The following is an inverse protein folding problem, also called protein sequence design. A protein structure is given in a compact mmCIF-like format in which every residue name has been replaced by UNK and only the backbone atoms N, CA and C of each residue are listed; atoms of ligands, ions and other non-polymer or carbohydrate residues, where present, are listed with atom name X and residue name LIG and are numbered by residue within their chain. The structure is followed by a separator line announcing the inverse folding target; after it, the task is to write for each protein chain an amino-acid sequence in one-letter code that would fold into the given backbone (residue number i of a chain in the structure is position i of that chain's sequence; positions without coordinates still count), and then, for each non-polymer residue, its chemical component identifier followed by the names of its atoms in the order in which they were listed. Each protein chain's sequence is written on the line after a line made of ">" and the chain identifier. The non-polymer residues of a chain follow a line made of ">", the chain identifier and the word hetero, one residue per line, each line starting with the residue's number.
data_IF_605178773519
#
_entry.id   IF_605178773519
#
_cell.length_a   1.000
_cell.length_b   1.000
_cell.length_c   1.000
_cell.angle_alpha   90.00
_cell.angle_beta   90.00
_cell.angle_gamma   90.00
#
_symmetry.space_group_name_H-M   'P 1'
#
loop_
_entity.id
_entity.type
_entity.pdbx_description
1 polymer ?
#
# COMPACT_ATOMS: atom_id res chain seq x y z
N UNK A 1 1.45 27.08 -3.15
CA UNK A 1 0.95 26.65 -1.92
C UNK A 1 1.87 25.82 -1.34
N UNK A 2 2.04 25.79 0.28
CA UNK A 2 2.44 24.33 0.86
C UNK A 2 2.18 23.41 0.64
N UNK A 3 2.23 22.17 0.28
CA UNK A 3 1.89 20.26 0.75
C UNK A 3 1.20 20.60 1.92
N UNK A 4 -0.49 20.17 1.95
CA UNK A 4 -0.97 19.23 3.03
C UNK A 4 0.12 18.06 3.70
N UNK A 5 0.06 18.17 5.15
CA UNK A 5 1.15 17.26 5.69
C UNK A 5 -0.21 15.94 5.70
N UNK A 6 -0.32 15.04 5.63
CA UNK A 6 -0.86 14.06 5.81
C UNK A 6 -0.87 13.21 7.10
N UNK A 7 -0.99 12.54 7.89
CA UNK A 7 -0.49 11.23 8.96
C UNK A 7 -1.06 9.82 8.23
N UNK A 8 -0.60 8.94 7.99
CA UNK A 8 -0.84 8.13 7.09
C UNK A 8 -0.66 6.88 8.11
N UNK A 9 -1.69 5.94 9.24
CA UNK A 9 -1.90 5.14 10.09
C UNK A 9 -1.59 4.04 9.80
N UNK A 10 -0.31 2.84 9.79
CA UNK A 10 -0.82 1.31 9.84
C UNK A 10 -1.68 0.93 10.90
N UNK A 11 -3.10 0.35 10.45
CA UNK A 11 -3.26 -0.73 10.89
C UNK A 11 -3.48 -2.04 10.85
N UNK A 12 -3.86 -2.57 11.51
CA UNK A 12 -3.78 -4.29 11.83
C UNK A 12 -4.59 -4.63 10.59
N UNK A 13 -3.73 -5.89 10.19
CA UNK A 13 -4.18 -7.00 9.22
C UNK A 13 -4.25 -5.97 7.89
N UNK A 14 -3.58 -5.02 7.60
CA UNK A 14 -3.51 -3.85 6.33
C UNK A 14 -3.62 -4.46 5.01
N UNK A 15 -4.06 -4.98 4.37
CA UNK A 15 -4.11 -6.11 3.19
C UNK A 15 -3.46 -5.36 2.26
N UNK A 16 -3.81 -4.21 2.51
CA UNK A 16 -3.31 -2.83 1.21
C UNK A 16 -1.80 -2.95 1.84
N UNK A 17 -0.93 -2.66 2.94
CA UNK A 17 0.14 -2.93 3.03
C UNK A 17 0.97 -4.41 3.23
N UNK A 18 0.27 -5.46 2.27
CA UNK A 18 0.92 -6.58 2.23
C UNK A 18 1.10 -6.75 1.04
N UNK A 19 2.37 -7.67 1.32
CA UNK A 19 2.87 -8.11 -0.41
C UNK A 19 2.79 -9.62 -0.81
N UNK A 20 2.67 -9.50 -1.85
CA UNK A 20 2.65 -11.04 -2.28
C UNK A 20 3.47 -12.49 -2.12
N UNK A 21 3.95 -13.65 -1.97
CA UNK A 21 5.24 -14.29 -1.06
C UNK A 21 6.10 -14.37 -2.40
N UNK A 22 7.19 -13.82 -1.78
CA UNK A 22 9.03 -13.58 -2.86
C UNK A 22 9.24 -15.09 -2.88
N UNK A 23 8.76 -15.49 -4.21
CA UNK A 23 9.66 -16.89 -4.43
C UNK A 23 10.49 -16.87 -5.15
N UNK A 24 12.09 -17.24 -4.81
CA UNK A 24 12.87 -17.32 -5.49
C UNK A 24 12.98 -17.66 -6.95
N UNK A 25 13.41 -16.29 -7.47
CA UNK A 25 13.47 -16.70 -9.36
C UNK A 25 13.89 -17.86 -9.95
N UNK A 26 14.09 -18.29 -11.14
CA UNK A 26 14.87 -19.25 -11.59
C UNK A 26 16.26 -18.60 -12.13
N UNK A 27 16.34 -17.52 -11.94
CA UNK A 27 18.21 -16.92 -11.44
C UNK A 27 18.51 -16.65 -10.35
N UNK A 28 17.74 -17.16 -9.41
CA UNK A 28 18.47 -17.54 -7.61
C UNK A 28 18.17 -18.76 -7.47
N UNK A 29 18.30 -19.60 -8.40
CA UNK A 29 18.34 -20.89 -8.96
C UNK A 29 19.75 -21.91 -8.94
N UNK A 30 20.10 -22.84 -8.17
CA UNK A 30 21.25 -24.09 -8.16
C UNK A 30 20.68 -24.27 -9.25
N UNK A 31 21.66 -25.35 -10.17
CA UNK A 31 21.26 -26.40 -11.03
C UNK A 31 20.94 -27.80 -10.38
N UNK A 32 21.04 -27.94 -9.18
CA UNK A 32 20.45 -28.57 -8.33
C UNK A 32 18.78 -28.52 -8.06
N UNK A 33 18.65 -27.26 -8.24
CA UNK A 33 17.10 -26.92 -7.67
C UNK A 33 16.20 -27.11 -8.66
N UNK A 34 14.53 -26.85 -8.10
CA UNK A 34 13.88 -27.24 -9.22
C UNK A 34 13.14 -25.97 -9.81
N UNK A 35 13.49 -25.77 -11.07
CA UNK A 35 13.23 -24.63 -12.00
C UNK A 35 11.29 -24.57 -11.71
N UNK A 36 11.33 -22.89 -11.60
CA UNK A 36 10.01 -22.84 -11.92
C UNK A 36 9.37 -22.74 -13.83
N UNK A 37 10.09 -23.40 -13.89
CA UNK A 37 9.66 -23.53 -15.71
C UNK A 37 8.61 -22.32 -16.47
N UNK A 38 9.05 -21.03 -16.05
CA UNK A 38 8.31 -19.73 -16.88
C UNK A 38 9.33 -19.53 -17.69
N UNK A 39 8.55 -18.22 -18.99
CA UNK A 39 9.15 -17.95 -19.78
C UNK A 39 10.00 -16.89 -19.40
N UNK A 40 9.73 -16.12 -18.18
CA UNK A 40 10.40 -15.11 -17.53
C UNK A 40 10.25 -15.20 -16.00
N UNK A 41 11.49 -14.58 -15.54
CA UNK A 41 11.64 -14.37 -14.13
C UNK A 41 10.63 -13.48 -13.40
N UNK A 42 9.97 -13.55 -12.44
CA UNK A 42 9.14 -12.54 -11.83
C UNK A 42 10.20 -11.38 -11.21
N UNK A 43 9.79 -10.28 -11.42
CA UNK A 43 10.23 -8.97 -10.88
C UNK A 43 9.56 -8.38 -9.87
N UNK A 44 10.29 -8.19 -9.13
CA UNK A 44 9.80 -6.86 -7.65
C UNK A 44 11.14 -6.05 -7.02
N UNK A 45 10.26 -4.99 -6.29
CA UNK A 45 10.92 -3.81 -6.68
C UNK A 45 12.05 -4.06 -5.22
N UNK A 46 13.23 -3.83 -6.08
CA UNK A 46 14.61 -4.16 -5.32
C UNK A 46 15.65 -2.86 -5.55
N UNK A 47 16.76 -2.52 -4.51
CA UNK A 47 17.34 -1.70 -4.84
C UNK A 47 18.32 -2.09 -5.11
N UNK A 48 19.80 -1.09 -6.32
CA UNK A 48 20.55 -1.46 -6.21
C UNK A 48 22.12 -1.76 -5.14
N UNK A 49 22.71 -2.47 -5.11
CA UNK A 49 24.00 -2.40 -3.79
C UNK A 49 24.83 -1.21 -3.88
N UNK A 50 25.04 -0.63 -5.58
CA UNK A 50 26.25 0.06 -5.92
C UNK A 50 25.40 0.63 -7.09
N UNK A 51 26.31 1.94 -7.84
CA UNK A 51 26.01 2.51 -9.06
C UNK A 51 26.25 1.80 -9.93
N UNK A 52 24.87 1.28 -11.24
CA UNK A 52 25.37 0.79 -12.79
C UNK A 52 25.40 1.74 -13.42
N UNK A 53 26.14 1.50 -14.75
CA UNK A 53 25.97 1.93 -15.89
C UNK A 53 24.81 0.70 -16.77
N UNK A 54 23.93 1.07 -17.37
CA UNK A 54 23.32 0.42 -18.33
C UNK A 54 22.82 0.83 -19.46
N UNK A 55 23.06 0.05 -20.31
CA UNK A 55 22.48 0.36 -21.65
C UNK A 55 21.06 -0.22 -21.94
N UNK A 56 19.53 0.66 -22.55
CA UNK A 56 18.44 0.29 -22.72
C UNK A 56 18.44 0.61 -24.16
N UNK A 57 18.30 -0.33 -24.63
CA UNK A 57 17.41 -0.46 -26.29
C UNK A 57 16.77 0.50 -26.68
N UNK A 58 17.62 1.10 -28.03
CA UNK A 58 16.59 2.08 -28.87
C UNK A 58 14.79 1.59 -28.84
N UNK A 59 13.83 2.35 -29.10
CA UNK A 59 12.76 1.79 -29.21
C UNK A 59 12.03 0.71 -28.76
N UNK A 60 12.57 0.15 -27.04
CA UNK A 60 11.65 -0.86 -26.53
C UNK A 60 10.86 -0.32 -25.67
N UNK A 61 10.43 0.37 -25.46
CA UNK A 61 9.31 1.10 -24.52
C UNK A 61 8.16 1.12 -25.24
N UNK A 62 7.95 0.71 -26.72
CA UNK A 62 6.47 0.62 -27.16
C UNK A 62 6.85 0.32 -29.05
N UNK A 63 6.27 -0.96 -29.47
CA UNK A 63 6.41 -1.96 -30.21
C UNK A 63 6.53 -0.84 -31.82
N UNK A 64 5.67 0.28 -31.38
CA UNK A 64 5.85 1.04 -32.85
C UNK A 64 6.64 2.09 -32.43
N UNK A 65 7.32 2.38 -31.45
CA UNK A 65 8.68 3.24 -31.69
C UNK A 65 9.86 3.10 -32.98
N UNK A 66 9.71 1.80 -33.52
CA UNK A 66 10.42 1.56 -34.11
C UNK A 66 10.11 2.13 -36.00
N UNK A 67 8.65 2.33 -36.29
CA UNK A 67 7.47 2.74 -36.89
C UNK A 67 7.91 4.16 -37.23
N UNK A 68 8.15 5.27 -36.23
CA UNK A 68 7.89 6.25 -36.09
C UNK A 68 9.34 6.43 -35.94
N UNK A 69 10.36 6.33 -36.22
CA UNK A 69 11.66 6.16 -35.74
C UNK A 69 12.07 7.79 -35.87
N UNK A 70 11.45 8.44 -37.02
CA UNK A 70 11.74 10.43 -37.69
C UNK A 70 11.20 11.05 -36.38
N UNK A 71 11.06 10.26 -35.60
CA UNK A 71 10.17 11.49 -34.17
C UNK A 71 10.94 11.19 -33.32
N UNK A 72 11.93 10.46 -33.06
CA UNK A 72 12.72 10.38 -31.86
C UNK A 72 14.60 11.40 -32.86
N UNK A 73 15.02 11.28 -31.37
CA UNK A 73 16.55 12.09 -31.71
C UNK A 73 17.31 11.27 -31.99
N UNK A 74 18.38 11.04 -33.02
CA UNK A 74 19.40 10.07 -33.07
C UNK A 74 20.70 10.78 -32.65
N UNK A 75 21.12 10.37 -31.98
CA UNK A 75 22.42 10.49 -31.34
C UNK A 75 23.72 9.82 -32.13
N UNK A 76 23.26 8.86 -32.90
CA UNK A 76 24.62 8.48 -33.28
C UNK A 76 24.71 6.96 -32.68
N UNK A 77 23.90 6.15 -31.93
CA UNK A 77 24.22 4.99 -30.86
C UNK A 77 22.79 4.28 -31.39
N UNK A 78 22.96 2.86 -30.74
CA UNK A 78 21.42 1.97 -31.39
C UNK A 78 21.06 1.79 -29.90
N UNK A 79 21.92 2.40 -28.58
CA UNK A 79 21.56 2.67 -27.13
C UNK A 79 21.15 3.63 -26.48
N UNK A 80 20.28 3.89 -25.52
CA UNK A 80 20.89 5.09 -24.29
C UNK A 80 21.21 4.51 -23.10
N UNK A 81 22.62 5.42 -22.88
CA UNK A 81 23.44 4.75 -21.54
C UNK A 81 23.25 5.86 -20.31
N UNK A 82 22.73 4.75 -19.36
CA UNK A 82 22.01 5.39 -18.26
C UNK A 82 22.60 5.17 -17.09
N UNK A 83 23.27 6.06 -15.96
CA UNK A 83 23.95 5.66 -14.77
C UNK A 83 22.56 5.41 -13.67
N UNK A 84 22.46 4.61 -13.38
CA UNK A 84 21.69 4.00 -11.70
C UNK A 84 21.99 3.76 -10.86
N UNK A 85 21.96 4.68 -9.79
CA UNK A 85 22.06 4.49 -8.58
C UNK A 85 21.20 4.05 -7.26
N UNK A 86 21.81 3.67 -6.38
CA UNK A 86 21.02 3.24 -5.58
C UNK A 86 19.91 3.98 -4.49
N UNK A 87 20.24 5.74 -5.26
CA UNK A 87 19.38 6.47 -4.42
C UNK A 87 18.09 7.08 -5.24
N UNK A 88 18.21 6.44 -6.62
CA UNK A 88 16.82 6.58 -7.57
C UNK A 88 15.90 5.47 -6.83
N UNK A 89 15.93 4.94 -6.38
CA UNK A 89 14.89 4.30 -5.36
C UNK A 89 14.87 2.48 -5.89
N UNK A 90 13.42 2.09 -5.85
CA UNK A 90 13.99 0.52 -5.83
C UNK A 90 13.29 0.71 -8.03
N UNK A 91 14.22 -0.65 -8.18
CA UNK A 91 14.00 -1.29 -9.46
C UNK A 91 12.83 -2.59 -9.83
N UNK A 92 12.14 -3.15 -10.70
CA UNK A 92 11.72 -4.15 -10.89
C UNK A 92 13.12 -5.20 -11.48
N UNK A 93 13.55 -5.89 -10.29
CA UNK A 93 14.46 -6.79 -10.67
C UNK A 93 14.28 -8.21 -10.31
N UNK A 94 14.40 -9.74 -10.48
CA UNK A 94 14.25 -10.85 -10.72
C UNK A 94 14.87 -11.10 -8.71
N UNK A 95 14.02 -11.69 -8.12
CA UNK A 95 14.37 -12.12 -6.84
C UNK A 95 14.49 -13.13 -7.27
N UNK A 96 16.32 -13.19 -6.01
CA UNK A 96 17.03 -13.83 -6.53
C UNK A 96 17.41 -14.50 -5.25
N UNK A 97 17.14 -14.01 -4.10
CA UNK A 97 17.37 -14.62 -2.10
C UNK A 97 16.93 -15.70 -2.12
N UNK A 98 17.55 -16.14 -1.27
CA UNK A 98 17.37 -17.92 -0.72
C UNK A 98 17.25 -18.10 0.65
N UNK A 99 16.65 -18.70 1.14
CA UNK A 99 16.39 -18.92 3.07
C UNK A 99 17.42 -19.35 3.15
N UNK A 100 17.57 -19.14 4.56
CA UNK A 100 18.99 -20.16 5.04
C UNK A 100 18.49 -21.16 5.78
N UNK A 101 19.16 -22.87 5.31
CA UNK A 101 18.56 -24.13 5.94
C UNK A 101 19.99 -24.44 6.87
N UNK A 102 20.90 -23.96 6.09
CA UNK A 102 22.13 -24.60 7.11
C UNK A 102 22.93 -25.35 5.98
N UNK A 103 22.77 -25.22 5.01
CA UNK A 103 23.53 -26.26 3.87
C UNK A 103 24.92 -25.38 3.29
N UNK A 104 25.09 -23.90 3.63
CA UNK A 104 25.77 -22.78 2.84
C UNK A 104 25.55 -22.47 2.11
N UNK A 105 24.35 -23.18 1.17
CA UNK A 105 24.27 -22.91 -0.29
C UNK A 105 22.92 -22.06 -0.24
N UNK A 106 21.96 -22.59 0.83
CA UNK A 106 20.34 -21.92 0.79
C UNK A 106 19.85 -22.39 -0.15
N UNK A 107 18.42 -22.48 0.26
CA UNK A 107 17.29 -23.40 -0.32
C UNK A 107 16.35 -22.25 -1.00
N UNK A 108 15.46 -22.12 -1.85
CA UNK A 108 14.72 -21.47 -2.91
C UNK A 108 13.31 -21.05 -1.59
N UNK A 109 13.30 -19.76 -1.46
CA UNK A 109 11.95 -19.78 -0.92
C UNK A 109 10.63 -19.68 -2.23
N UNK A 110 9.71 -20.36 -1.45
CA UNK A 110 8.87 -21.19 -1.71
C UNK A 110 7.45 -20.89 -1.38
N UNK A 111 6.36 -20.77 -2.20
CA UNK A 111 4.96 -20.09 -1.79
C UNK A 111 4.68 -21.40 -0.43
N UNK A 112 5.14 -22.72 -1.19
CA UNK A 112 4.83 -23.38 0.10
C UNK A 112 5.35 -23.48 1.62
N UNK A 113 6.08 -22.19 1.43
CA UNK A 113 7.21 -22.41 2.98
C UNK A 113 5.99 -22.21 3.82
N UNK A 114 4.31 -20.85 3.70
CA UNK A 114 3.74 -20.46 3.89
C UNK A 114 3.20 -21.17 4.75
N UNK A 115 3.12 -22.66 4.50
CA UNK A 115 2.04 -23.78 4.44
C UNK A 115 2.67 -24.60 5.59
N UNK A 116 4.45 -24.87 5.88
CA UNK A 116 5.15 -25.71 6.08
C UNK A 116 5.71 -25.45 7.86
N UNK A 117 4.75 -25.76 8.62
CA UNK A 117 5.22 -25.58 10.65
C UNK A 117 6.22 -25.78 10.73
N UNK A 118 7.11 -26.66 10.10
CA UNK A 118 8.87 -27.05 10.47
C UNK A 118 9.46 -25.74 10.20
N UNK A 119 9.61 -25.14 9.18
CA UNK A 119 9.78 -24.14 9.39
C UNK A 119 9.44 -22.80 10.03
N UNK A 120 8.71 -23.02 10.34
CA UNK A 120 8.14 -21.85 11.04
C UNK A 120 7.42 -20.86 9.91
N UNK A 121 6.71 -21.71 8.85
CA UNK A 121 5.92 -21.15 7.97
C UNK A 121 6.69 -19.80 7.02
N UNK A 122 7.77 -20.56 7.41
CA UNK A 122 8.95 -19.64 6.59
C UNK A 122 9.89 -18.62 7.01
N UNK A 123 9.56 -18.03 8.19
CA UNK A 123 9.99 -17.26 9.29
C UNK A 123 9.73 -15.78 9.15
N UNK A 124 8.91 -15.59 7.65
CA UNK A 124 9.17 -14.39 7.18
C UNK A 124 7.73 -13.28 7.64
N UNK A 125 7.81 -12.47 7.91
CA UNK A 125 6.44 -11.28 7.76
C UNK A 125 6.74 -10.84 6.50
N UNK A 126 5.22 -11.17 5.56
CA UNK A 126 4.77 -10.44 4.77
C UNK A 126 4.02 -9.34 4.41
N UNK A 127 3.92 -9.07 5.20
CA UNK A 127 3.29 -7.15 5.45
C UNK A 127 4.75 -6.33 5.77
N UNK A 128 4.36 -5.23 5.24
CA UNK A 128 4.88 -3.91 6.37
C UNK A 128 4.61 -3.52 7.64
N UNK A 129 5.93 -3.15 7.82
CA UNK A 129 5.68 -2.49 9.20
C UNK A 129 5.32 -1.08 9.32
N UNK A 130 5.26 -0.27 8.21
CA UNK A 130 4.38 0.74 7.74
C UNK A 130 4.32 1.22 6.50
N UNK A 131 3.32 2.06 6.40
CA UNK A 131 3.15 2.43 5.21
C UNK A 131 4.19 3.28 3.95
N UNK A 132 5.43 3.42 4.08
CA UNK A 132 6.37 3.94 3.59
C UNK A 132 6.62 3.37 2.61
N UNK A 133 7.56 2.34 2.53
CA UNK A 133 7.91 1.36 1.49
C UNK A 133 6.62 1.51 0.24
N UNK A 134 5.06 0.73 0.74
CA UNK A 134 4.15 1.18 -0.44
C UNK A 134 3.96 2.53 -0.88
N UNK A 135 4.36 3.85 -0.45
CA UNK A 135 4.47 5.13 -1.04
C UNK A 135 5.39 5.50 -1.55
N UNK A 136 6.49 4.83 -1.42
CA UNK A 136 7.64 5.21 -2.08
C UNK A 136 7.34 4.25 -3.65
N UNK A 137 7.09 2.78 -3.43
CA UNK A 137 6.96 1.91 -4.69
C UNK A 137 5.61 2.63 -5.67
N UNK A 138 4.56 3.42 -4.80
CA UNK A 138 3.75 4.29 -5.43
C UNK A 138 4.53 5.23 -6.64
N UNK A 139 5.00 6.31 -5.74
CA UNK A 139 5.53 6.82 -6.05
C UNK A 139 6.82 6.87 -6.81
N UNK A 140 7.86 5.44 -6.94
CA UNK A 140 8.71 5.19 -7.97
C UNK A 140 7.92 4.68 -8.93
N UNK A 141 6.78 4.76 -9.46
CA UNK A 141 6.29 4.04 -10.69
C UNK A 141 6.56 2.31 -10.91
N UNK A 142 6.60 1.63 -9.79
CA UNK A 142 6.32 0.61 -9.75
C UNK A 142 4.82 -0.12 -10.04
N UNK A 143 4.58 0.03 -9.49
CA UNK A 143 2.49 -0.33 -10.09
C UNK A 143 2.25 0.51 -11.43
N UNK A 144 3.08 1.34 -12.31
CA UNK A 144 2.61 1.96 -13.31
C UNK A 144 2.81 3.60 -12.82
N UNK A 145 2.13 4.18 -14.05
CA UNK A 145 2.47 5.87 -13.76
C UNK A 145 1.15 6.35 -13.99
N UNK A 146 1.05 7.32 -13.91
CA UNK A 146 0.00 8.48 -13.88
C UNK A 146 -0.60 8.87 -15.33
N UNK A 147 -1.89 9.14 -15.51
CA UNK A 147 -2.41 9.81 -16.72
C UNK A 147 -1.82 10.12 -17.70
N UNK A 148 -1.20 11.08 -17.37
CA UNK A 148 -0.01 11.72 -18.18
C UNK A 148 1.60 11.04 -17.83
N UNK A 149 1.40 10.31 -17.95
CA UNK A 149 2.25 9.30 -17.72
C UNK A 149 3.93 9.48 -16.99
N UNK A 150 3.97 10.46 -16.09
CA UNK A 150 4.89 10.77 -15.02
C UNK A 150 4.75 10.12 -13.88
N UNK A 151 4.94 9.72 -13.21
CA UNK A 151 5.60 9.34 -11.52
C UNK A 151 5.76 9.98 -10.22
N UNK A 152 5.78 10.05 -9.23
CA UNK A 152 5.60 11.18 -8.43
C UNK A 152 4.19 11.74 -7.85
N UNK A 153 3.12 10.45 -7.84
CA UNK A 153 2.14 11.20 -7.84
C UNK A 153 1.10 11.17 -6.27
N UNK A 154 1.55 10.68 -5.57
CA UNK A 154 1.38 10.82 -3.97
C UNK A 154 2.46 12.24 -3.63
N UNK A 155 4.00 12.33 -3.77
CA UNK A 155 4.62 13.54 -3.06
C UNK A 155 4.86 14.70 -4.17
N UNK A 156 3.50 14.49 -5.45
CA UNK A 156 2.88 15.53 -5.82
C UNK A 156 1.66 16.38 -5.25
N UNK A 157 0.73 15.56 -4.29
CA UNK A 157 -0.34 15.98 -3.91
C UNK A 157 0.06 16.44 -1.87
N UNK A 158 0.65 15.82 -1.80
CA UNK A 158 1.22 15.95 -0.17
C UNK A 158 2.21 15.34 0.33
N UNK A 159 3.06 15.75 1.79
CA UNK A 159 3.82 15.17 2.23
C UNK A 159 3.18 14.30 3.52
N UNK A 160 4.25 12.94 4.06
CA UNK A 160 3.65 12.15 4.83
C UNK A 160 4.33 11.53 5.22
N UNK A 161 3.13 11.47 6.80
CA UNK A 161 4.01 10.93 7.86
C UNK A 161 3.77 9.66 8.49
N UNK A 162 4.25 8.35 8.28
CA UNK A 162 4.30 7.28 8.89
C UNK A 162 4.03 7.09 10.25
N UNK A 163 2.96 6.49 10.63
CA UNK A 163 3.11 5.75 12.45
C UNK A 163 1.65 4.80 12.44
N UNK A 164 2.83 4.01 12.92
CA UNK A 164 2.71 3.00 13.75
C UNK A 164 1.65 2.47 14.82
N UNK A 165 0.50 2.65 14.52
CA UNK A 165 -0.95 2.64 15.81
C UNK A 165 -1.02 0.94 16.14
N UNK A 166 -1.45 0.28 14.93
CA UNK A 166 -1.63 -1.51 14.85
C UNK A 166 -0.61 -2.15 14.34
N UNK A 167 0.16 -1.89 13.74
CA UNK A 167 1.10 -2.55 11.88
C UNK A 167 0.84 -3.79 12.15
N UNK A 168 0.60 -4.35 10.78
CA UNK A 168 0.67 -5.63 10.69
C UNK A 168 1.75 -6.25 10.56
N UNK A 169 2.99 -5.95 10.82
CA UNK A 169 4.46 -6.65 10.71
C UNK A 169 4.88 -5.57 12.04
N UNK A 170 6.13 -6.21 12.32
CA UNK A 170 7.42 -5.70 13.47
C UNK A 170 8.50 -6.11 13.34
N UNK A 171 9.43 -5.25 13.79
CA UNK A 171 10.81 -4.94 14.24
C UNK A 171 11.12 -6.01 15.10
N UNK A 172 11.33 -7.26 15.42
CA UNK A 172 11.47 -8.51 16.06
C UNK A 172 13.16 -8.75 16.91
N UNK A 173 14.21 -8.06 15.96
CA UNK A 173 15.31 -7.99 16.52
C UNK A 173 15.09 -6.56 17.47
N UNK A 174 14.52 -6.12 17.53
CA UNK A 174 14.18 -4.90 18.52
C UNK A 174 13.53 -5.11 19.18
N UNK A 175 12.88 -6.25 19.56
CA UNK A 175 12.47 -6.52 20.83
C UNK A 175 10.37 -6.92 20.84
N UNK A 176 9.87 -6.02 19.75
CA UNK A 176 8.66 -6.25 18.63
C UNK A 176 7.91 -7.82 19.19
N UNK A 177 7.15 -7.77 19.87
CA UNK A 177 6.44 -8.95 19.86
C UNK A 177 4.55 -9.23 19.00
N UNK A 178 4.52 -10.26 18.13
CA UNK A 178 3.69 -10.67 17.73
C UNK A 178 2.46 -10.74 18.83
N UNK A 179 1.50 -9.72 18.45
CA UNK A 179 0.31 -9.96 19.26
C UNK A 179 -0.09 -8.77 19.97
N UNK A 180 1.44 -7.84 20.30
CA UNK A 180 1.41 -7.06 21.58
C UNK A 180 1.44 -6.18 20.94
N UNK A 181 2.26 -5.59 19.91
CA UNK A 181 3.31 -4.35 19.19
C UNK A 181 3.03 -4.66 17.66
N UNK A 182 3.10 -5.80 17.15
CA UNK A 182 2.14 -5.90 16.05
C UNK A 182 1.37 -6.86 15.77
N UNK A 183 0.42 -7.31 14.44
CA UNK A 183 -0.80 -8.17 14.30
C UNK A 183 -0.66 -8.71 12.75
N UNK A 184 -0.05 -9.81 12.96
CA UNK A 184 0.01 -10.14 11.55
C UNK A 184 -1.23 -11.00 11.55
N UNK A 185 -1.48 -10.88 9.84
CA UNK A 185 -2.40 -11.79 9.52
C UNK A 185 -2.24 -12.98 8.71
N UNK A 186 -1.13 -13.50 8.27
CA UNK A 186 -1.04 -14.58 7.16
C UNK A 186 0.90 -14.46 7.74
N UNK A 187 0.80 -16.15 7.81
CA UNK A 187 0.34 -17.38 7.57
C UNK A 187 -1.17 -17.10 8.66
N UNK A 188 -1.87 -17.94 8.42
CA UNK A 188 -2.92 -17.82 9.13
C UNK A 188 -2.74 -18.60 10.60
N UNK A 189 -1.77 -19.60 11.02
CA UNK A 189 -1.58 -20.24 11.98
C UNK A 189 -0.90 -19.03 12.60
N UNK A 190 -0.34 -18.30 12.81
CA UNK A 190 0.09 -17.44 13.40
C UNK A 190 -0.55 -15.77 13.34
N UNK A 191 -1.28 -16.24 13.07
CA UNK A 191 -2.28 -14.81 12.88
C UNK A 191 -2.75 -14.71 14.17
N UNK A 192 -2.50 -12.90 14.75
CA UNK A 192 -3.09 -12.28 15.59
C UNK A 192 -4.15 -11.12 15.64
N UNK A 193 -5.20 -11.65 16.34
CA UNK A 193 -6.32 -10.71 16.65
C UNK A 193 -6.35 -10.30 17.39
N UNK A 194 -7.41 -9.14 16.83
CA UNK A 194 -7.08 -7.68 18.10
C UNK A 194 -8.32 -8.08 19.22
N UNK A 195 -8.03 -7.00 20.22
CA UNK A 195 -9.07 -6.96 21.37
C UNK A 195 -9.42 -5.54 20.79
N UNK A 196 -10.54 -5.00 21.87
CA UNK A 196 -10.85 -3.58 21.81
C UNK A 196 -10.06 -2.64 22.67
N UNK A 197 -8.99 -3.38 23.31
CA UNK A 197 -7.99 -2.25 24.25
C UNK A 197 -7.06 -2.45 22.61
N UNK A 198 -6.92 -3.03 21.72
CA UNK A 198 -5.99 -3.04 20.87
C UNK A 198 -6.60 -1.40 19.88
N UNK A 199 -7.77 -1.48 19.87
CA UNK A 199 -8.62 -0.18 19.46
C UNK A 199 -8.52 0.89 20.00
N UNK A 200 -8.71 0.67 21.73
CA UNK A 200 -8.67 1.76 22.20
C UNK A 200 -7.18 2.35 22.17
N UNK A 201 -6.12 1.92 22.38
CA UNK A 201 -4.38 2.26 21.98
C UNK A 201 -4.66 2.93 20.92
N UNK A 202 -5.27 2.38 19.79
CA UNK A 202 -4.90 2.92 18.37
C UNK A 202 -6.14 4.59 18.28
N UNK A 203 -7.23 4.19 18.63
CA UNK A 203 -7.53 5.62 19.13
C UNK A 203 -6.95 6.85 19.98
N UNK A 204 -5.98 6.58 20.97
CA UNK A 204 -5.19 6.86 21.70
C UNK A 204 -4.52 8.03 20.97
N UNK A 205 -3.43 6.87 20.31
CA UNK A 205 -2.30 7.23 18.98
C UNK A 205 -2.65 8.26 17.87
N UNK A 206 -4.07 8.34 17.23
CA UNK A 206 -4.67 8.76 16.34
C UNK A 206 -5.09 10.20 17.01
N UNK A 207 -5.46 9.92 17.93
CA UNK A 207 -6.21 11.53 18.94
C UNK A 207 -4.96 12.20 19.19
N UNK A 208 -3.80 11.83 19.85
CA UNK A 208 -2.61 12.30 19.93
C UNK A 208 -1.68 12.75 18.52
N UNK A 209 -1.95 12.37 17.48
CA UNK A 209 -1.30 12.84 16.47
C UNK A 209 -2.59 13.91 15.65
N UNK A 210 -3.54 13.74 16.25
CA UNK A 210 -4.64 14.98 15.77
C UNK A 210 -4.41 15.90 16.36
N UNK A 211 -3.85 15.98 17.64
CA UNK A 211 -4.29 17.36 18.74
C UNK A 211 -2.39 18.01 18.94
N UNK A 212 -1.62 17.20 17.64
CA UNK A 212 -0.24 17.96 17.52
C UNK A 212 -0.33 19.27 16.69
N UNK A 213 -1.53 19.22 15.85
CA UNK A 213 -1.90 20.40 14.64
C UNK A 213 -1.23 20.15 13.88
N UNK A 214 -0.24 19.50 13.70
CA UNK A 214 1.06 19.16 12.83
C UNK A 214 0.07 18.55 11.17
N UNK A 215 -1.08 18.44 11.23
CA UNK A 215 -1.79 17.94 9.67
C UNK A 215 -2.79 18.41 9.70
N UNK A 216 -3.32 18.01 7.79
CA UNK A 216 -4.19 18.69 7.42
C UNK A 216 -5.40 17.49 6.86
N UNK A 217 -4.82 16.12 7.26
CA UNK A 217 -5.66 15.15 7.69
C UNK A 217 -5.01 13.93 7.30
N UNK A 218 -5.64 12.60 7.77
CA UNK A 218 -5.40 11.04 8.00
C UNK A 218 -6.03 9.97 7.14
N UNK A 219 -5.08 9.29 6.95
CA UNK A 219 -5.33 8.22 6.56
C UNK A 219 -4.62 6.86 7.52
N UNK A 220 -6.39 6.21 7.41
CA UNK A 220 -6.32 4.74 8.02
C UNK A 220 -5.74 3.53 7.09
N UNK A 221 -5.19 2.97 6.95
CA UNK A 221 -4.91 1.63 6.23
C UNK A 221 -5.48 0.24 7.21
N UNK A 222 -6.26 -0.41 6.39
CA UNK A 222 -6.51 -1.58 7.35
C UNK A 222 -7.42 -3.03 6.30
N UNK A 223 -7.21 -4.16 7.16
CA UNK A 223 -7.59 -5.14 6.43
C UNK A 223 -8.53 -4.98 5.65
N UNK A 224 -9.69 -5.22 4.43
CA UNK A 224 -10.75 -5.50 4.02
C UNK A 224 -11.88 -6.02 4.79
N UNK A 225 -11.70 -6.86 5.60
CA UNK A 225 -12.46 -7.45 6.62
C UNK A 225 -13.15 -6.49 7.35
N UNK A 226 -12.27 -5.62 8.28
CA UNK A 226 -12.24 -5.12 8.77
C UNK A 226 -12.28 -3.67 9.15
N UNK A 227 -12.24 -2.80 8.05
CA UNK A 227 -12.37 -1.35 7.45
C UNK A 227 -13.59 -0.59 7.66
N UNK A 228 -15.07 -1.72 7.82
CA UNK A 228 -16.24 -0.92 7.95
C UNK A 228 -16.07 -1.01 9.63
N UNK A 229 -15.72 -1.69 10.33
CA UNK A 229 -15.58 -1.50 11.52
C UNK A 229 -15.18 -0.43 12.43
N UNK A 230 -13.70 -0.81 11.87
CA UNK A 230 -12.16 0.07 12.72
C UNK A 230 -12.92 1.76 12.10
N UNK A 231 -13.71 2.14 10.79
CA UNK A 231 -14.03 3.45 10.48
C UNK A 231 -15.02 3.79 11.21
N UNK A 232 -15.79 3.07 11.21
CA UNK A 232 -17.20 3.25 12.39
C UNK A 232 -16.66 3.37 13.61
N UNK A 233 -16.03 2.56 14.25
CA UNK A 233 -15.01 2.76 16.02
C UNK A 233 -14.71 4.20 15.77
N UNK A 234 -13.81 4.81 15.14
CA UNK A 234 -13.18 6.00 15.01
C UNK A 234 -14.22 7.26 14.73
N UNK A 235 -15.67 7.05 14.04
CA UNK A 235 -16.13 8.17 13.86
C UNK A 235 -16.96 8.25 14.55
N UNK A 236 -16.93 7.67 15.62
CA UNK A 236 -17.58 7.62 17.43
C UNK A 236 -16.50 8.05 18.16
N UNK A 237 -15.50 8.07 18.27
CA UNK A 237 -14.52 8.45 19.71
C UNK A 237 -13.20 9.24 18.87
N UNK A 238 -13.23 9.30 17.83
CA UNK A 238 -11.99 10.71 17.23
C UNK A 238 -12.31 11.60 17.37
N UNK A 239 -12.07 12.60 17.58
CA UNK A 239 -12.65 14.34 17.90
C UNK A 239 -11.84 15.21 16.97
N UNK A 240 -12.20 15.32 15.96
CA UNK A 240 -12.05 15.99 14.73
C UNK A 240 -12.99 16.53 13.78
N UNK A 241 -12.23 17.96 13.30
CA UNK A 241 -12.80 18.85 12.12
C UNK A 241 -12.38 18.25 10.87
N UNK A 242 -11.18 17.63 10.79
CA UNK A 242 -10.13 17.29 9.70
C UNK A 242 -10.52 15.93 8.99
N UNK A 243 -10.17 16.25 7.17
CA UNK A 243 -10.63 15.18 6.73
C UNK A 243 -9.83 13.80 7.45
N UNK A 244 -10.51 12.60 7.75
CA UNK A 244 -10.21 11.27 8.41
C UNK A 244 -10.73 9.98 6.99
N UNK A 245 -9.58 9.23 6.57
CA UNK A 245 -10.11 8.49 5.39
C UNK A 245 -9.77 7.30 5.94
N UNK A 246 -10.36 6.42 5.80
CA UNK A 246 -10.06 4.79 5.76
C UNK A 246 -10.10 4.05 4.09
N UNK A 247 -8.71 3.14 4.26
CA UNK A 247 -8.32 2.52 2.89
C UNK A 247 -8.22 1.23 2.87
N UNK A 248 -8.39 0.61 2.19
CA UNK A 248 -8.06 -1.21 2.11
C UNK A 248 -7.78 -0.95 0.38
N UNK A 249 -7.25 -2.57 0.33
CA UNK A 249 -7.49 -3.12 -0.71
C UNK A 249 -7.23 -4.99 -0.55
N UNK A 250 -8.39 -5.39 -1.98
CA UNK A 250 -8.46 -6.75 -1.77
C UNK A 250 -7.39 -7.40 -2.26
N UNK A 251 -6.82 -7.44 -3.16
CA UNK A 251 -5.73 -7.46 -3.98
C UNK A 251 -4.13 -7.19 -2.92
N UNK A 252 -3.17 -7.76 -3.26
CA UNK A 252 -1.65 -7.71 -2.18
C UNK A 252 -1.33 -6.56 -3.24
N UNK A 253 -0.23 -5.79 -1.93
CA UNK A 253 -0.26 -4.81 -3.26
C UNK A 253 1.43 -5.17 -3.77
N UNK A 254 1.67 -5.08 -5.45
CA UNK A 254 2.53 -6.24 -5.97
C UNK A 254 1.56 -7.26 -6.54
N UNK A 255 0.28 -7.89 -6.27
CA UNK A 255 -0.32 -8.70 -7.02
C UNK A 255 -0.93 -7.95 -8.33
N UNK A 256 -1.06 -8.42 -9.51
CA UNK A 256 -1.74 -8.23 -10.57
C UNK A 256 -2.84 -7.54 -10.46
N UNK A 257 -3.47 -6.31 -11.23
CA UNK A 257 -3.96 -5.44 -10.44
C UNK A 257 -4.42 -5.22 -9.15
N UNK A 258 -3.58 -4.44 -8.57
CA UNK A 258 -3.94 -4.29 -7.27
C UNK A 258 -4.73 -3.14 -7.12
N UNK A 259 -5.79 -3.10 -5.90
CA UNK A 259 -6.41 -1.81 -6.09
C UNK A 259 -6.05 -0.68 -5.01
N UNK A 260 -5.12 -1.26 -4.00
CA UNK A 260 -5.04 -0.44 -2.88
C UNK A 260 -4.29 0.94 -3.52
N UNK A 261 -3.03 0.74 -3.96
CA UNK A 261 -2.42 1.81 -4.64
C UNK A 261 -3.48 2.93 -5.25
N UNK A 262 -4.06 2.43 -5.95
CA UNK A 262 -5.18 3.64 -6.79
C UNK A 262 -6.46 4.21 -5.63
N UNK A 263 -6.46 3.64 -4.67
CA UNK A 263 -6.95 3.60 -3.37
C UNK A 263 -6.58 4.64 -2.56
N UNK A 264 -5.01 4.66 -2.45
CA UNK A 264 -4.39 5.60 -1.29
C UNK A 264 -4.15 7.03 -2.11
N UNK A 265 -3.80 7.24 -3.26
CA UNK A 265 -3.91 8.22 -4.12
C UNK A 265 -4.94 8.76 -4.18
N UNK A 266 -6.48 8.45 -4.23
CA UNK A 266 -7.51 8.92 -4.71
C UNK A 266 -8.09 9.33 -3.16
N UNK A 267 -7.06 8.68 -1.87
CA UNK A 267 -7.53 9.20 -0.56
C UNK A 267 -6.89 10.46 -0.30
N UNK A 268 -5.10 10.38 -1.25
CA UNK A 268 -4.52 11.65 -0.78
C UNK A 268 -5.21 12.97 -1.61
N UNK A 269 -5.61 12.65 -2.79
CA UNK A 269 -6.62 14.10 -3.38
C UNK A 269 -7.76 14.25 -2.76
N UNK A 270 -8.27 13.17 -2.20
CA UNK A 270 -9.48 13.77 -0.90
C UNK A 270 -9.04 15.10 -0.61
N UNK A 271 -8.00 14.12 0.56
CA UNK A 271 -7.24 15.34 1.84
C UNK A 271 -7.26 16.72 0.84
N UNK A 272 -6.71 16.18 0.23
CA UNK A 272 -6.37 17.88 -0.46
C UNK A 272 -6.67 18.67 -1.39
N UNK A 273 -8.09 18.06 -1.70
CA UNK A 273 -9.31 18.97 -2.10
C UNK A 273 -10.46 20.01 -1.18
N UNK A 274 -9.65 20.25 -0.19
CA UNK A 274 -10.36 20.95 1.16
C UNK A 274 -10.69 21.95 0.51
N UNK A 275 -11.86 22.81 1.22
CA UNK A 275 -12.14 22.43 2.15
C UNK A 275 -13.79 21.13 2.46
N UNK A 276 -13.49 20.34 3.46
CA UNK A 276 -13.84 19.01 3.93
C UNK A 276 -14.66 19.26 4.90
N UNK A 277 -15.13 19.82 5.09
CA UNK A 277 -15.69 19.89 7.13
C UNK A 277 -17.02 19.49 6.93
N UNK A 278 -17.05 18.82 8.15
CA UNK A 278 -17.93 17.71 8.79
C UNK A 278 -18.36 16.77 8.06
N UNK A 279 -17.76 16.21 7.16
CA UNK A 279 -18.07 14.84 6.54
C UNK A 279 -17.85 13.62 7.43
N UNK A 280 -17.28 13.58 8.53
CA UNK A 280 -16.70 12.36 9.38
C UNK A 280 -15.88 11.89 8.61
N UNK A 281 -15.79 10.91 9.57
CA UNK A 281 -14.61 9.36 8.78
C UNK A 281 -15.26 8.97 7.73
N UNK A 282 -15.05 8.66 6.95
CA UNK A 282 -14.87 8.09 5.46
C UNK A 282 -14.23 7.14 4.66
N UNK A 283 -14.58 6.26 3.99
CA UNK A 283 -13.94 5.18 3.39
C UNK A 283 -13.88 5.61 1.81
N UNK A 284 -12.91 5.33 0.89
CA UNK A 284 -12.08 5.16 0.39
C UNK A 284 -11.60 4.00 -0.96
N UNK A 285 -12.27 3.52 -1.34
CA UNK A 285 -12.25 2.40 -2.60
C UNK A 285 -12.75 2.88 -3.57
N UNK A 286 -12.37 1.96 -4.86
CA UNK A 286 -13.24 2.37 -5.60
C UNK A 286 -13.76 3.32 -6.67
N UNK A 287 -12.61 4.11 -6.36
CA UNK A 287 -12.94 5.62 -6.91
C UNK A 287 -14.54 6.07 -5.78
N UNK A 288 -15.27 5.68 -4.94
CA UNK A 288 -16.10 6.27 -3.97
C UNK A 288 -15.80 6.90 -3.09
N UNK A 289 -16.33 7.65 -2.83
CA UNK A 289 -16.13 7.95 -0.84
C UNK A 289 -17.82 7.56 -0.07
N UNK A 290 -17.28 7.14 0.93
CA UNK A 290 -18.41 6.31 1.54
C UNK A 290 -18.75 6.77 3.24
N UNK A 291 -19.66 7.04 3.23
CA UNK A 291 -19.74 7.43 5.08
C UNK A 291 -19.30 6.09 6.19
N UNK A 292 -18.48 6.70 6.80
CA UNK A 292 -18.37 5.31 8.07
C UNK A 292 -19.55 4.62 8.13
N UNK A 293 -20.53 5.43 8.93
CA UNK A 293 -21.35 4.88 9.41
C UNK A 293 -22.57 3.77 8.74
N UNK A 294 -22.39 3.90 7.08
CA UNK A 294 -23.05 3.26 6.16
C UNK A 294 -22.20 2.82 5.22
N UNK A 295 -21.39 2.11 5.36
CA UNK A 295 -20.24 1.40 4.47
C UNK A 295 -20.00 -0.25 4.98
N UNK A 296 -19.35 -0.73 3.86
CA UNK A 296 -19.72 -1.90 4.35
C UNK A 296 -19.68 -2.95 3.31
N UNK A 297 -18.73 -4.09 3.33
CA UNK A 297 -17.85 -5.14 2.57
C UNK A 297 -19.11 -5.83 2.27
N UNK A 298 -20.03 -5.64 1.05
CA UNK A 298 -20.65 -6.75 0.19
C UNK A 298 -20.23 -7.96 -0.26
N UNK A 299 -18.70 -7.76 -0.56
CA UNK A 299 -18.71 -9.13 -1.09
C UNK A 299 -17.05 -9.20 -1.08
N UNK A 300 -16.72 -10.78 -1.47
CA UNK A 300 -15.06 -10.82 -0.88
C UNK A 300 -14.27 -10.32 -2.50
N UNK A 301 -14.52 -9.25 -3.21
CA UNK A 301 -14.06 -9.12 -4.51
C UNK A 301 -14.38 -7.47 -4.62
N UNK A 302 -13.21 -6.98 -5.41
CA UNK A 302 -12.74 -6.01 -6.03
C UNK A 302 -14.21 -5.57 -6.26
N UNK A 303 -14.71 -4.16 -6.22
CA UNK A 303 -16.01 -3.52 -6.39
C UNK A 303 -17.20 -4.32 -4.99
N UNK A 304 -16.67 -4.96 -4.45
CA UNK A 304 -17.42 -5.63 -3.27
C UNK A 304 -18.21 -4.70 -2.00
N UNK A 305 -17.81 -3.60 -1.96
CA UNK A 305 -17.92 -2.49 -1.32
C UNK A 305 -19.48 -1.53 -1.51
N UNK A 306 -19.98 -1.63 -0.54
CA UNK A 306 -21.08 -1.27 -0.82
C UNK A 306 -21.87 -0.45 0.28
N UNK A 307 -22.98 0.80 0.21
CA UNK A 307 -23.43 1.55 1.11
C UNK A 307 -24.92 1.00 1.53
N UNK A 308 -25.03 0.55 3.39
CA UNK A 308 -26.20 -0.06 3.31
C UNK A 308 -26.25 1.30 3.89
N UNK A 309 -28.38 1.21 4.44
CA UNK A 309 -29.04 1.85 4.68
C UNK A 309 -29.90 2.90 3.59
N UNK A 310 -29.94 2.71 2.62
CA UNK A 310 -30.72 4.10 1.02
C UNK A 310 -29.80 4.77 0.76
N UNK A 311 -30.22 6.10 0.20
CA UNK A 311 -29.80 7.22 -0.95
C UNK A 311 -28.66 7.73 0.24
N UNK A 312 -28.07 7.82 1.05
CA UNK A 312 -27.18 8.50 1.95
C UNK A 312 -25.67 8.11 2.16
N UNK A 313 -25.33 6.96 1.84
CA UNK A 313 -23.75 6.32 2.72
C UNK A 313 -22.30 6.48 0.95
N UNK A 314 -22.99 6.74 0.02
CA UNK A 314 -21.78 7.05 -0.79
C UNK A 314 -22.43 8.71 -1.26
N UNK A 315 -21.09 9.47 -0.91
CA UNK A 315 -21.34 10.91 -0.34
C UNK A 315 -20.64 11.36 -1.87
N UNK A 316 -19.83 10.68 -2.28
CA UNK A 316 -19.11 11.82 -3.75
C UNK A 316 -18.40 10.40 -4.27
N UNK A 317 -16.99 10.61 -5.92
CA UNK A 317 -16.31 10.16 -6.07
C UNK A 317 -14.98 10.94 -5.49
N UNK A 318 -13.34 9.90 -5.87
CA UNK A 318 -12.46 10.56 -5.57
C UNK A 318 -11.73 10.04 -6.64
N UNK A 319 -11.58 10.24 -7.65
CA UNK A 319 -11.58 10.03 -8.78
C UNK A 319 -10.30 11.46 -9.20
N UNK A 320 -9.64 11.49 -10.78
CA UNK A 320 -8.93 12.54 -10.63
C UNK A 320 -9.62 14.05 -10.36
N UNK A 321 -10.68 14.02 -10.44
CA UNK A 321 -11.76 15.27 -9.74
C UNK A 321 -12.38 14.73 -8.61
N UNK A 322 -11.96 15.18 -7.62
CA UNK A 322 -12.80 15.02 -6.04
C UNK A 322 -14.22 15.55 -6.48
N UNK A 323 -15.56 15.28 -6.02
CA UNK A 323 -17.02 15.24 -6.35
C UNK A 323 -17.91 14.89 -5.42
N UNK A 324 -18.04 15.84 -4.39
CA UNK A 324 -18.66 15.64 -3.35
C UNK A 324 -20.42 15.67 -3.34
N UNK A 325 -21.19 15.18 -3.35
CA UNK A 325 -23.09 14.48 -3.81
C UNK A 325 -23.45 15.29 -2.35
N UNK A 326 -23.10 15.08 -1.60
CA UNK A 326 -24.01 14.38 -0.16
C UNK A 326 -23.35 14.85 0.88
N UNK A 327 -23.62 15.54 1.65
CA UNK A 327 -23.06 15.78 3.31
C UNK A 327 -23.87 15.13 4.00
N UNK A 328 -23.29 13.84 5.23
CA UNK A 328 -23.94 13.73 6.70
C UNK A 328 -24.57 15.14 7.05
N UNK A 329 -25.80 14.74 7.74
CA UNK A 329 -26.92 15.12 8.75
C UNK A 329 -26.89 14.54 10.08
N UNK A 330 -25.84 13.34 10.19
CA UNK A 330 -25.75 13.13 11.80
C UNK A 330 -24.92 13.67 12.18
N UNK A 331 -24.45 13.46 13.53
CA UNK A 331 -22.88 13.60 14.12
C UNK A 331 -22.13 12.81 13.74
N UNK A 332 -21.37 13.99 13.20
CA UNK A 332 -19.88 13.12 12.69
C UNK A 332 -18.75 13.31 13.42
N UNK A 333 -17.88 12.62 14.58
CA UNK A 333 -16.81 12.52 14.88
C UNK A 333 -16.97 13.85 15.91
N UNK A 334 -16.73 13.58 17.32
CA UNK A 334 -16.46 14.96 18.11
C UNK A 334 -15.94 15.96 17.52
N UNK A 335 -16.13 17.35 17.58
CA UNK A 335 -17.11 18.45 17.87
C UNK A 335 -18.08 19.19 17.13
N UNK A 336 -19.19 18.56 17.81
CA UNK A 336 -20.48 19.33 17.87
C UNK A 336 -21.28 19.27 19.63
#
# INVERSE_FOLDING_TARGET
>A
MTKPQIAVFSGPRSTIANSPTLVTSDKGRLETDSYLQRRFDHLVPQYLHEPVTVRIRKYSAHPLEQDAEEVYHDNGENFFEVLLTPEDGAYLLPYVARRDDGSGTGTPFEESDLRNPDINYGGRQTFFPDASKVFEDIDRGISGRDSKGTVGVLNSIADYKFIRALPPAGYTKNGEQAGVDFFPYSPRPIGKFLTSASLAKATNIVQSAINSGEFDGFIWLEGSPHLEETLYWFSLLIDTALPFVGVSSQRPHGELSNDGDRNIVDAARYIASQPLTGMGAVGIVDEQIFAARSFKKGDARPGGYRSTGGHGGVLGSANNEVKIWYKPVYKTLSTS
#
